data_IF_897608017567
#
_entry.id   IF_897608017567
#
_cell.length_a   1.000
_cell.length_b   1.000
_cell.length_c   1.000
_cell.angle_alpha   90.00
_cell.angle_beta   90.00
_cell.angle_gamma   90.00
#
_symmetry.space_group_name_H-M   'P 1'
#
loop_
_entity.id
_entity.type
_entity.pdbx_description
1 polymer ?
#
# COMPACT_ATOMS: atom_id res chain seq x y z
N UNK A 1 78.59 -0.69 6.88
CA UNK A 1 78.53 0.54 6.73
C UNK A 1 76.84 0.59 6.22
N UNK A 2 76.15 1.38 6.98
CA UNK A 2 74.45 0.94 6.68
C UNK A 2 74.11 2.17 6.79
N UNK A 3 73.01 2.76 5.54
CA UNK A 3 72.28 3.37 5.48
C UNK A 3 71.56 3.61 4.32
N UNK A 4 70.35 2.68 3.63
CA UNK A 4 69.44 3.87 2.09
C UNK A 4 68.13 2.58 2.53
N UNK A 5 67.80 1.50 3.13
CA UNK A 5 66.59 0.78 3.24
C UNK A 5 65.39 1.87 3.97
N UNK A 6 65.61 2.24 4.49
CA UNK A 6 64.43 2.96 5.26
C UNK A 6 63.53 3.71 4.83
N UNK A 7 63.54 4.60 3.68
CA UNK A 7 62.77 5.32 2.94
C UNK A 7 61.49 5.27 2.27
N UNK A 8 61.64 3.77 2.15
CA UNK A 8 59.92 3.11 0.68
C UNK A 8 59.03 2.34 1.67
N UNK A 9 58.94 2.65 2.52
CA UNK A 9 57.71 1.80 3.19
C UNK A 9 56.72 2.55 4.24
N UNK A 10 57.35 4.08 4.00
CA UNK A 10 56.23 5.42 4.19
C UNK A 10 54.86 5.13 3.67
N UNK A 11 54.93 5.31 2.52
CA UNK A 11 54.10 5.56 1.36
C UNK A 11 53.19 4.56 1.53
N UNK A 12 53.89 2.75 1.28
CA UNK A 12 52.74 1.75 0.96
C UNK A 12 51.90 1.72 2.56
N UNK A 13 51.95 1.98 3.74
CA UNK A 13 50.88 2.44 4.79
C UNK A 13 50.14 3.15 4.81
N UNK A 14 50.36 4.27 4.60
CA UNK A 14 49.36 5.22 3.64
C UNK A 14 48.45 4.93 3.05
N UNK A 15 48.39 3.93 1.42
CA UNK A 15 48.12 3.68 0.91
C UNK A 15 47.17 2.12 1.19
N UNK A 16 47.90 1.65 2.56
CA UNK A 16 46.97 0.32 2.80
C UNK A 16 45.90 1.34 3.76
N UNK A 17 45.89 2.01 4.60
CA UNK A 17 45.30 2.49 5.44
C UNK A 17 44.35 3.31 4.70
N UNK A 18 44.13 3.86 3.34
CA UNK A 18 43.61 4.49 2.66
C UNK A 18 42.37 3.49 2.32
N UNK A 19 43.03 2.31 1.40
CA UNK A 19 42.68 0.80 1.22
C UNK A 19 41.32 0.26 2.51
N UNK A 20 41.76 0.13 3.77
CA UNK A 20 41.09 -0.55 4.73
C UNK A 20 40.03 0.94 5.12
N UNK A 21 40.17 2.26 5.14
CA UNK A 21 39.33 3.31 5.12
C UNK A 21 37.72 3.02 3.86
N UNK A 22 38.04 2.47 2.78
CA UNK A 22 37.90 2.33 1.62
C UNK A 22 36.79 1.28 1.72
N UNK A 23 37.51 0.06 2.36
CA UNK A 23 37.14 -1.10 2.25
C UNK A 23 35.50 -0.74 3.03
N UNK A 24 36.06 -0.57 4.49
CA UNK A 24 35.34 -0.02 5.64
C UNK A 24 34.26 1.12 5.44
N UNK A 25 34.13 1.88 4.61
CA UNK A 25 33.16 2.58 4.13
C UNK A 25 32.15 1.79 2.83
N UNK A 26 32.78 1.00 2.32
CA UNK A 26 31.84 0.25 1.50
C UNK A 26 31.59 -0.82 2.44
N UNK A 27 32.18 -1.88 3.29
CA UNK A 27 31.37 -2.28 3.99
C UNK A 27 29.48 -1.89 4.88
N UNK A 28 30.07 -1.16 5.55
CA UNK A 28 28.95 -0.10 6.20
C UNK A 28 28.05 0.22 5.00
N UNK A 29 28.29 0.51 4.00
CA UNK A 29 27.53 0.86 2.51
C UNK A 29 26.33 -0.45 2.03
N UNK A 30 27.41 -1.69 2.13
CA UNK A 30 26.89 -3.06 2.21
C UNK A 30 25.75 -3.68 3.32
N UNK A 31 26.10 -3.28 4.35
CA UNK A 31 25.52 -3.63 5.81
C UNK A 31 23.82 -2.47 6.11
N UNK A 32 24.27 -1.54 5.79
CA UNK A 32 23.11 -0.46 5.47
C UNK A 32 22.11 -1.29 4.18
N UNK A 33 22.81 -1.57 2.81
CA UNK A 33 21.70 -1.63 1.93
C UNK A 33 20.93 -3.18 2.80
N UNK A 34 21.47 -3.84 3.02
CA UNK A 34 20.92 -5.22 3.85
C UNK A 34 19.87 -5.29 5.15
N UNK A 35 20.30 -4.38 5.69
CA UNK A 35 18.98 -3.86 6.45
C UNK A 35 18.00 -3.10 6.13
N UNK A 36 18.14 -2.36 5.08
CA UNK A 36 16.85 -1.60 4.15
C UNK A 36 16.08 -2.60 3.48
N UNK A 37 16.54 -3.24 3.15
CA UNK A 37 15.66 -4.51 1.98
C UNK A 37 14.39 -5.23 2.67
N UNK A 38 14.37 -5.56 4.14
CA UNK A 38 13.45 -6.38 4.97
C UNK A 38 12.47 -5.47 5.16
N UNK A 39 12.69 -4.00 5.43
CA UNK A 39 11.73 -2.98 5.28
C UNK A 39 11.29 -2.32 4.26
N UNK A 40 11.66 -2.68 3.11
CA UNK A 40 10.98 -2.31 1.94
C UNK A 40 10.09 -3.41 1.65
N UNK A 41 10.18 -5.00 1.61
CA UNK A 41 9.32 -5.46 1.31
C UNK A 41 8.57 -5.89 2.06
N UNK A 42 8.34 -5.31 3.17
CA UNK A 42 6.91 -5.23 4.17
C UNK A 42 6.39 -3.62 3.56
N UNK A 43 6.43 -2.62 3.59
CA UNK A 43 6.16 -1.38 3.08
C UNK A 43 5.73 -1.66 1.59
N UNK A 44 6.07 -2.49 0.81
CA UNK A 44 5.54 -3.05 -1.12
C UNK A 44 4.30 -3.98 -0.73
N UNK A 45 4.21 -4.60 0.26
CA UNK A 45 2.92 -5.47 0.24
C UNK A 45 1.83 -4.49 1.13
N UNK A 46 1.86 -3.86 2.06
CA UNK A 46 0.98 -2.97 2.30
C UNK A 46 0.58 -1.78 1.11
N UNK A 47 1.96 -1.22 0.33
CA UNK A 47 0.82 -0.10 -0.88
C UNK A 47 0.11 -1.11 -1.79
N UNK A 48 0.15 -2.32 -2.07
CA UNK A 48 -0.48 -3.21 -2.90
C UNK A 48 -2.00 -3.08 -2.66
N UNK A 49 -2.18 -3.18 -1.13
CA UNK A 49 -3.03 -3.39 -0.45
C UNK A 49 -4.10 -2.10 -0.77
N UNK A 50 -3.33 -1.14 -0.52
CA UNK A 50 -3.97 0.09 -0.70
C UNK A 50 -4.90 0.17 -1.99
N UNK A 51 -3.75 0.17 -3.07
CA UNK A 51 -4.39 0.21 -4.39
C UNK A 51 -5.15 -1.01 -4.88
N UNK A 52 -5.37 -1.86 -4.12
CA UNK A 52 -6.29 -2.42 -4.71
C UNK A 52 -7.37 -2.05 -4.15
N UNK A 53 -7.53 -1.15 -3.01
CA UNK A 53 -8.77 -0.37 -2.51
C UNK A 53 -9.38 0.29 -3.50
N UNK A 54 -8.45 1.24 -4.04
CA UNK A 54 -8.41 2.25 -4.96
C UNK A 54 -8.94 1.63 -6.59
N UNK A 55 -8.43 1.00 -6.70
CA UNK A 55 -8.63 -0.10 -7.71
C UNK A 55 -10.15 -0.98 -7.61
N UNK A 56 -10.88 -0.99 -7.00
CA UNK A 56 -12.25 -1.72 -6.26
C UNK A 56 -12.90 -0.55 -6.71
N UNK A 57 -12.72 0.39 -6.17
CA UNK A 57 -13.32 2.41 -6.47
C UNK A 57 -13.54 2.65 -7.51
N UNK A 58 -12.29 2.47 -8.04
CA UNK A 58 -12.09 2.71 -9.52
C UNK A 58 -13.03 2.07 -10.74
N UNK A 59 -13.27 0.88 -10.80
CA UNK A 59 -14.04 -0.21 -10.67
C UNK A 59 -16.14 0.28 -10.80
N UNK A 60 -15.85 0.59 -9.22
CA UNK A 60 -17.30 0.58 -9.02
C UNK A 60 -18.03 2.15 -9.60
N UNK A 61 -17.02 3.01 -9.79
CA UNK A 61 -17.46 4.19 -10.57
C UNK A 61 -17.66 3.71 -11.41
N UNK A 62 -16.97 3.50 -12.44
CA UNK A 62 -16.60 3.10 -14.28
C UNK A 62 -17.98 2.03 -14.26
N UNK A 63 -18.12 1.24 -13.55
CA UNK A 63 -19.52 -0.04 -13.76
C UNK A 63 -20.97 0.95 -13.89
N UNK A 64 -20.82 1.86 -12.46
CA UNK A 64 -21.90 2.73 -12.46
C UNK A 64 -22.12 3.68 -13.34
N UNK A 65 -21.07 4.41 -14.05
CA UNK A 65 -21.33 5.57 -15.21
C UNK A 65 -21.83 4.79 -16.48
N UNK A 66 -21.49 3.28 -16.62
CA UNK A 66 -21.22 2.97 -17.99
C UNK A 66 -22.73 2.14 -17.63
N UNK A 67 -23.21 1.60 -16.67
CA UNK A 67 -24.23 1.18 -16.80
C UNK A 67 -25.62 2.07 -16.96
N UNK A 68 -25.28 3.57 -16.22
CA UNK A 68 -26.17 4.84 -16.53
C UNK A 68 -26.66 4.76 -18.18
N UNK A 69 -25.16 5.11 -18.59
CA UNK A 69 -25.11 5.66 -20.40
C UNK A 69 -25.66 4.30 -21.05
N UNK A 70 -25.54 3.21 -20.60
CA UNK A 70 -26.38 2.03 -21.41
C UNK A 70 -27.81 2.79 -21.53
N UNK A 71 -28.42 2.59 -20.04
CA UNK A 71 -30.22 3.07 -19.93
C UNK A 71 -30.10 4.32 -20.41
N UNK A 72 -29.53 5.48 -20.98
CA UNK A 72 -29.65 6.65 -21.47
C UNK A 72 -29.58 6.41 -22.99
N UNK A 73 -28.37 5.94 -23.53
CA UNK A 73 -28.39 5.44 -24.71
C UNK A 73 -29.10 4.52 -25.51
N UNK A 74 -29.23 3.90 -24.85
CA UNK A 74 -29.32 2.11 -25.17
C UNK A 74 -28.88 1.44 -26.38
N UNK A 75 -26.73 1.63 -26.10
CA UNK A 75 -26.38 1.58 -26.98
C UNK A 75 -25.08 0.42 -26.17
N UNK A 76 -25.26 -1.09 -26.30
CA UNK A 76 -24.23 -2.24 -25.32
C UNK A 76 -23.01 -1.87 -25.67
N UNK A 77 -22.68 -0.73 -26.66
CA UNK A 77 -21.07 -0.43 -26.29
C UNK A 77 -20.82 -0.06 -24.38
N UNK A 78 -21.72 0.87 -24.04
CA UNK A 78 -21.84 1.32 -22.86
C UNK A 78 -22.07 0.39 -21.55
N UNK A 79 -22.11 -0.98 -21.86
CA UNK A 79 -22.73 -2.15 -21.13
C UNK A 79 -21.05 -2.71 -20.93
N UNK A 80 -19.98 -2.21 -21.46
CA UNK A 80 -18.48 -3.01 -21.30
C UNK A 80 -18.02 -2.66 -20.01
N UNK A 81 -17.76 -1.39 -19.88
CA UNK A 81 -16.93 -1.63 -18.06
C UNK A 81 -17.81 -2.30 -17.44
N UNK A 82 -19.36 -2.53 -17.58
CA UNK A 82 -19.85 -2.88 -16.45
C UNK A 82 -19.53 -4.51 -16.23
N UNK A 83 -19.85 -5.37 -17.15
CA UNK A 83 -19.30 -6.65 -17.49
C UNK A 83 -18.14 -6.81 -17.31
N UNK A 84 -16.90 -5.73 -17.79
CA UNK A 84 -15.61 -6.04 -17.19
C UNK A 84 -15.53 -6.05 -15.82
N UNK A 85 -15.74 -4.83 -14.90
CA UNK A 85 -16.18 -4.95 -13.78
C UNK A 85 -16.63 -6.32 -12.77
N UNK A 86 -17.69 -6.45 -13.12
CA UNK A 86 -18.33 -7.50 -13.02
C UNK A 86 -17.64 -9.11 -12.78
N UNK A 87 -16.52 -9.39 -14.02
CA UNK A 87 -16.14 -10.12 -14.11
C UNK A 87 -14.61 -10.57 -13.34
N UNK A 88 -14.28 -8.78 -12.86
CA UNK A 88 -13.43 -8.84 -11.81
C UNK A 88 -13.46 -8.64 -10.60
N UNK A 89 -14.78 -8.57 -9.96
CA UNK A 89 -14.81 -8.34 -8.88
C UNK A 89 -14.76 -9.72 -7.71
N UNK A 90 -15.48 -10.66 -8.28
CA UNK A 90 -14.88 -12.04 -7.40
C UNK A 90 -13.50 -12.01 -7.41
N UNK A 91 -12.76 -12.31 -8.70
CA UNK A 91 -11.41 -12.73 -8.30
C UNK A 91 -10.44 -11.34 -7.43
N UNK A 92 -10.70 -9.88 -7.35
CA UNK A 92 -10.18 -8.87 -6.75
C UNK A 92 -10.99 -9.07 -5.42
N UNK A 93 -12.08 -9.42 -5.26
CA UNK A 93 -12.52 -9.97 -3.70
C UNK A 93 -11.92 -11.35 -2.76
N UNK A 94 -11.28 -11.86 -4.02
CA UNK A 94 -11.28 -13.36 -3.26
C UNK A 94 -9.35 -13.17 -3.13
N UNK A 95 -8.50 -12.22 -3.38
CA UNK A 95 -7.17 -11.66 -3.48
C UNK A 95 -7.18 -11.34 -1.88
N UNK A 96 -8.06 -10.07 -2.06
CA UNK A 96 -7.91 -9.02 -0.50
C UNK A 96 -8.47 -10.08 0.63
N UNK A 97 -9.49 -11.36 0.64
CA UNK A 97 -9.13 -12.16 1.55
C UNK A 97 -8.42 -12.82 2.15
N UNK A 98 -7.45 -13.40 1.07
CA UNK A 98 -6.28 -14.13 1.18
C UNK A 98 -5.32 -13.15 1.94
N UNK A 99 -5.14 -11.91 1.87
CA UNK A 99 -4.28 -11.59 2.13
C UNK A 99 -4.76 -10.65 3.64
N UNK A 100 -5.64 -10.82 4.39
CA UNK A 100 -5.80 -10.53 5.69
C UNK A 100 -6.21 -12.10 6.63
N UNK A 101 -5.43 -12.19 7.55
CA UNK A 101 -5.82 -13.49 8.53
C UNK A 101 -7.03 -13.37 9.38
N UNK A 102 -7.83 -14.54 9.05
CA UNK A 102 -9.27 -14.60 9.53
C UNK A 102 -9.42 -14.38 11.46
N UNK A 103 -10.58 -13.82 11.24
CA UNK A 103 -10.95 -12.76 12.44
C UNK A 103 -9.90 -11.66 13.46
N UNK A 104 -9.38 -10.90 12.74
CA UNK A 104 -8.87 -9.83 12.57
C UNK A 104 -9.89 -8.75 12.59
N UNK A 105 -10.36 -7.62 12.70
CA UNK A 105 -10.78 -6.51 12.76
C UNK A 105 -11.17 -5.82 11.25
N UNK A 106 -9.58 -6.33 10.36
CA UNK A 106 -9.82 -5.79 9.13
C UNK A 106 -10.47 -7.04 8.21
N UNK A 107 -10.34 -8.07 8.52
CA UNK A 107 -11.59 -8.99 8.08
C UNK A 107 -12.58 -9.02 8.27
N UNK A 108 -13.40 -8.69 9.18
CA UNK A 108 -14.47 -8.23 9.63
C UNK A 108 -14.83 -7.09 8.64
N UNK A 109 -13.99 -5.83 8.51
CA UNK A 109 -14.73 -4.65 7.89
C UNK A 109 -14.22 -4.81 5.83
N UNK A 110 -13.18 -5.93 5.90
CA UNK A 110 -13.52 -6.68 4.60
C UNK A 110 -15.19 -6.95 4.33
N UNK A 111 -15.00 -7.87 5.15
CA UNK A 111 -16.67 -8.72 4.65
C UNK A 111 -17.48 -8.29 4.50
N UNK A 112 -17.92 -6.63 5.58
CA UNK A 112 -18.64 -6.01 5.34
C UNK A 112 -18.77 -5.27 4.10
N UNK A 113 -17.60 -4.48 3.06
CA UNK A 113 -17.54 -3.95 2.10
C UNK A 113 -17.77 -5.02 0.90
N UNK A 114 -17.27 -6.50 1.25
CA UNK A 114 -17.85 -7.46 0.43
C UNK A 114 -19.48 -7.62 0.03
N UNK A 115 -20.08 -7.45 1.17
CA UNK A 115 -22.03 -7.61 1.00
C UNK A 115 -21.94 -5.84 0.77
N UNK A 116 -21.41 -4.93 0.76
CA UNK A 116 -22.16 -4.02 0.06
C UNK A 116 -21.56 -3.42 -0.85
N UNK A 117 -20.63 -4.02 -1.87
CA UNK A 117 -20.35 -4.24 -3.32
C UNK A 117 -21.28 -5.02 -3.88
N UNK A 118 -21.57 -6.31 -3.40
CA UNK A 118 -22.32 -7.23 -4.11
C UNK A 118 -23.69 -6.47 -3.76
N UNK A 119 -24.43 -6.44 -2.99
CA UNK A 119 -25.40 -5.33 -2.98
C UNK A 119 -25.16 -4.37 -3.83
N UNK A 120 -24.39 -3.20 -4.22
CA UNK A 120 -24.46 -2.20 -5.25
C UNK A 120 -24.42 -2.98 -6.68
N UNK A 121 -23.40 -4.00 -6.79
CA UNK A 121 -23.79 -4.72 -7.77
C UNK A 121 -25.60 -5.26 -8.48
N UNK A 122 -25.89 -6.07 -7.68
CA UNK A 122 -27.39 -6.70 -7.43
C UNK A 122 -27.96 -5.65 -8.02
N UNK A 123 -28.05 -4.00 -7.47
CA UNK A 123 -28.83 -2.96 -7.72
C UNK A 123 -28.41 -2.93 -8.76
N UNK A 124 -27.37 -2.38 -9.69
CA UNK A 124 -27.39 -2.28 -10.71
C UNK A 124 -27.73 -3.42 -11.56
N UNK A 125 -27.88 -4.34 -11.43
CA UNK A 125 -28.44 -5.41 -12.34
C UNK A 125 -29.32 -5.54 -12.41
N UNK A 126 -30.25 -5.43 -11.46
CA UNK A 126 -31.74 -5.05 -11.21
C UNK A 126 -32.56 -4.00 -12.20
N UNK A 127 -31.48 -2.93 -12.14
CA UNK A 127 -31.54 -1.33 -12.65
C UNK A 127 -31.40 -1.89 -14.66
N UNK A 128 -30.61 -2.48 -14.41
CA UNK A 128 -30.20 -2.37 -16.09
C UNK A 128 -31.60 -3.92 -16.69
N UNK A 129 -32.00 -4.81 -15.50
CA UNK A 129 -32.92 -5.95 -16.46
C UNK A 129 -34.13 -5.02 -16.41
N UNK A 130 -34.49 -3.98 -15.81
CA UNK A 130 -35.64 -3.13 -15.51
C UNK A 130 -36.09 -2.03 -16.92
N UNK A 131 -34.28 -1.92 -17.74
CA UNK A 131 -34.36 -0.59 -18.53
C UNK A 131 -34.91 0.49 -17.94
N UNK A 132 -34.36 0.88 -17.37
CA UNK A 132 -35.14 1.99 -16.50
C UNK A 132 -33.75 2.95 -15.49
N UNK A 133 -33.71 4.20 -15.96
CA UNK A 133 -32.49 4.81 -15.06
C UNK A 133 -32.71 4.92 -13.61
N UNK A 134 -32.28 5.33 -12.54
CA UNK A 134 -33.03 5.59 -11.20
C UNK A 134 -33.91 6.78 -10.82
N UNK A 135 -33.61 7.88 -11.39
CA UNK A 135 -34.70 8.82 -11.76
C UNK A 135 -35.97 8.31 -12.21
N UNK A 136 -36.42 7.26 -13.61
CA UNK A 136 -37.39 6.53 -14.15
C UNK A 136 -38.36 5.79 -12.73
N UNK A 137 -37.31 5.34 -11.69
CA UNK A 137 -37.77 3.66 -11.16
C UNK A 137 -38.61 3.95 -10.23
N UNK A 138 -37.65 5.55 -9.46
CA UNK A 138 -38.30 5.94 -8.10
C UNK A 138 -37.15 6.99 -7.53
N UNK A 139 -37.96 8.32 -6.69
CA UNK A 139 -36.97 9.18 -5.90
C UNK A 139 -35.86 7.84 -4.88
N UNK A 140 -36.86 7.03 -4.29
CA UNK A 140 -36.16 6.24 -3.29
C UNK A 140 -35.22 4.99 -3.94
N UNK A 141 -35.15 4.30 -4.88
CA UNK A 141 -34.71 3.62 -5.78
C UNK A 141 -33.04 4.96 -6.27
N UNK A 142 -32.87 5.68 -6.78
CA UNK A 142 -31.92 6.61 -6.57
C UNK A 142 -31.46 6.93 -5.58
N UNK A 143 -32.18 7.30 -4.51
CA UNK A 143 -31.40 7.39 -3.02
C UNK A 143 -30.93 6.45 -2.93
N UNK A 144 -31.43 4.64 -2.65
CA UNK A 144 -30.95 3.48 -2.38
C UNK A 144 -29.60 3.59 -3.21
N UNK A 145 -29.39 3.68 -4.34
CA UNK A 145 -27.81 3.50 -5.35
C UNK A 145 -27.22 4.62 -4.76
N UNK A 146 -27.48 5.81 -4.25
CA UNK A 146 -26.91 7.02 -3.51
C UNK A 146 -26.19 5.82 -2.36
N UNK A 147 -27.21 6.06 -1.39
CA UNK A 147 -26.76 5.59 0.29
C UNK A 147 -25.59 4.25 -0.15
N UNK A 148 -25.47 3.31 -1.25
CA UNK A 148 -24.70 2.37 -0.95
C UNK A 148 -23.56 2.79 -1.49
N UNK A 149 -23.49 3.43 -2.61
CA UNK A 149 -22.29 4.39 -2.95
C UNK A 149 -21.29 5.21 -1.77
N UNK A 150 -22.25 5.65 -0.81
CA UNK A 150 -21.40 6.88 0.34
C UNK A 150 -20.92 5.82 1.25
N UNK A 151 -21.89 4.74 1.84
CA UNK A 151 -21.33 3.93 2.72
C UNK A 151 -20.39 3.08 2.37
N UNK A 152 -20.14 2.37 0.84
CA UNK A 152 -18.62 1.78 0.45
C UNK A 152 -17.91 2.55 0.51
N UNK A 153 -17.63 4.34 0.08
CA UNK A 153 -16.89 5.35 0.24
C UNK A 153 -16.53 5.27 1.43
N UNK A 154 -17.41 5.77 2.61
CA UNK A 154 -16.67 5.85 3.95
C UNK A 154 -16.19 4.34 4.52
N UNK A 155 -16.79 3.38 4.40
CA UNK A 155 -15.68 2.20 4.54
C UNK A 155 -14.39 2.27 4.14
N UNK A 156 -14.36 2.42 2.68
CA UNK A 156 -12.86 2.33 1.86
C UNK A 156 -11.95 2.97 2.62
N UNK A 157 -12.34 4.75 2.96
CA UNK A 157 -11.87 5.64 3.70
C UNK A 157 -11.16 4.76 4.66
N UNK A 158 -12.21 4.22 5.84
CA UNK A 158 -11.63 3.54 7.16
C UNK A 158 -10.87 2.86 7.30
N UNK A 159 -11.10 1.60 6.17
CA UNK A 159 -10.17 0.85 5.75
C UNK A 159 -8.59 1.16 5.39
N UNK A 160 -8.26 2.51 4.87
CA UNK A 160 -7.31 2.98 4.33
C UNK A 160 -6.52 3.59 5.45
N UNK A 161 -7.59 4.42 6.00
CA UNK A 161 -6.94 5.40 7.24
C UNK A 161 -6.14 4.34 8.25
N UNK A 162 -6.82 3.34 8.63
CA UNK A 162 -6.31 2.11 9.18
C UNK A 162 -5.02 1.40 9.39
N UNK A 163 -4.90 1.13 7.55
CA UNK A 163 -3.61 0.98 7.26
C UNK A 163 -2.76 1.40 7.42
N UNK A 164 -2.85 3.07 6.73
CA UNK A 164 -2.03 3.92 6.56
C UNK A 164 -1.60 4.11 8.11
N UNK A 165 -2.29 4.21 8.89
CA UNK A 165 -1.96 4.77 10.28
C UNK A 165 -0.73 3.35 10.51
N UNK A 166 -1.25 2.10 10.45
CA UNK A 166 -0.44 0.83 10.88
C UNK A 166 0.81 0.97 10.25
N UNK A 167 1.01 1.48 8.75
CA UNK A 167 1.81 1.72 8.15
C UNK A 167 3.28 2.51 8.88
N UNK A 168 2.25 3.66 9.35
CA UNK A 168 3.07 4.76 10.11
C UNK A 168 4.02 4.64 11.26
N UNK A 169 2.88 3.65 12.09
CA UNK A 169 3.36 3.03 13.40
C UNK A 169 4.50 1.96 13.41
N UNK A 170 4.10 1.20 12.11
CA UNK A 170 5.59 0.41 11.80
C UNK A 170 7.14 1.11 11.57
N UNK A 171 6.92 2.29 10.57
CA UNK A 171 7.84 3.12 10.91
C UNK A 171 8.45 4.26 11.76
N UNK A 172 7.40 4.60 12.52
CA UNK A 172 7.91 5.23 13.98
C UNK A 172 8.55 4.17 14.78
N UNK A 173 8.65 2.71 14.77
CA UNK A 173 8.95 1.99 15.49
C UNK A 173 10.67 1.62 15.36
N UNK A 174 10.60 1.42 14.02
CA UNK A 174 11.88 1.24 13.40
C UNK A 174 12.71 2.16 13.46
N UNK A 175 12.43 3.92 13.38
CA UNK A 175 12.75 4.82 13.83
C UNK A 175 13.33 4.89 15.05
N UNK A 176 12.49 4.87 16.16
CA UNK A 176 12.50 4.77 17.50
C UNK A 176 13.59 4.13 18.00
N UNK A 177 13.83 2.82 17.17
CA UNK A 177 14.92 1.66 17.61
C UNK A 177 16.23 2.44 17.15
N UNK A 178 16.11 2.71 16.06
CA UNK A 178 17.30 3.17 15.34
C UNK A 178 18.07 4.14 16.02
N UNK A 179 17.27 5.24 16.75
CA UNK A 179 17.60 6.51 16.87
C UNK A 179 18.03 6.21 18.70
N UNK A 180 17.69 5.53 19.53
CA UNK A 180 17.89 4.51 20.67
C UNK A 180 19.74 3.86 20.43
N UNK A 181 20.03 3.21 19.31
CA UNK A 181 21.43 2.39 19.09
C UNK A 181 22.24 3.68 18.79
N UNK A 182 22.22 4.50 18.21
CA UNK A 182 22.60 6.35 18.15
C UNK A 182 23.17 6.65 19.44
N UNK A 183 22.43 7.24 20.31
CA UNK A 183 22.12 7.31 21.97
C UNK A 183 23.44 6.61 22.56
N UNK A 184 23.73 4.98 22.40
CA UNK A 184 24.11 4.61 22.81
C UNK A 184 25.81 4.38 22.20
N UNK A 185 25.70 4.57 21.04
CA UNK A 185 27.10 5.20 20.58
C UNK A 185 27.69 5.96 20.94
N UNK A 186 27.30 7.15 21.30
CA UNK A 186 27.65 8.16 21.60
C UNK A 186 28.34 8.94 22.96
N UNK A 187 27.82 7.65 23.68
CA UNK A 187 28.36 7.47 25.19
C UNK A 187 30.42 7.27 25.47
N UNK A 188 30.56 6.88 24.37
CA UNK A 188 32.13 6.20 24.52
C UNK A 188 32.95 7.26 24.27
N UNK A 189 33.15 8.21 23.54
CA UNK A 189 33.52 9.70 23.30
C UNK A 189 33.58 11.09 24.05
N UNK A 190 33.66 10.48 25.62
CA UNK A 190 34.07 12.14 26.10
C UNK A 190 35.29 11.48 26.85
N UNK A 191 36.64 11.96 26.73
CA UNK A 191 37.51 12.27 27.65
C UNK A 191 37.13 13.21 28.53
N UNK A 192 37.00 13.18 29.90
CA UNK A 192 36.71 13.74 31.08
C UNK A 192 38.60 14.52 30.89
N UNK A 193 38.46 15.40 30.13
CA UNK A 193 39.82 16.36 30.50
C UNK A 193 39.30 16.91 31.53
N UNK A 194 40.20 16.40 32.70
CA UNK A 194 40.62 17.58 33.79
C UNK A 194 41.57 18.71 33.27
#
# INVERSE_FOLDING_TARGET
>A
MPSSVKRQIRPYWLLAFGCVMVLALLGITYTHSRMNAEVVALSDINQKRIDRLDQLWVLLVDAQASALSFLLMRNDIYLEPYRSAAARLEPLMASMNFDIPPGSDDHADLQDLKRLVDAKFQYLGDMLSQGKAPVAVSEEHGELGKQLMDEIRVRLAILKARREKAHQDLENMYLARAGKFSMWGMRWVLPRFC
#
